data_IF_768036901872
#
_entry.id   IF_768036901872
#
_cell.length_a   1.000
_cell.length_b   1.000
_cell.length_c   1.000
_cell.angle_alpha   90.00
_cell.angle_beta   90.00
_cell.angle_gamma   90.00
#
_symmetry.space_group_name_H-M   'P 1'
#
loop_
_entity.id
_entity.type
_entity.pdbx_description
1 polymer ?
#
# COMPACT_ATOMS: atom_id res chain seq x y z
N UNK A 1 -9.56 1.64 2.55
CA UNK A 1 -8.47 2.50 1.59
C UNK A 1 -7.14 1.66 2.15
N UNK A 2 -7.03 1.75 2.84
CA UNK A 2 -5.71 0.78 3.58
C UNK A 2 -5.24 -0.36 2.90
N UNK A 3 -6.16 -1.00 2.66
CA UNK A 3 -6.23 -2.94 2.31
C UNK A 3 -5.60 -2.71 0.81
N UNK A 4 -6.58 -1.64 -0.07
CA UNK A 4 -5.78 -1.66 -1.31
C UNK A 4 -4.90 -1.46 -2.18
N UNK A 5 -4.14 -0.46 -0.84
CA UNK A 5 -2.86 0.20 -0.94
C UNK A 5 -1.91 -0.73 -0.96
N UNK A 6 -1.74 -1.69 -0.09
CA UNK A 6 -0.53 -2.70 0.43
C UNK A 6 -0.84 -3.17 -0.94
N UNK A 7 -2.27 -4.18 -1.51
CA UNK A 7 -2.41 -4.91 -2.38
C UNK A 7 -1.53 -4.22 -3.76
N UNK A 8 -1.73 -2.85 -3.90
CA UNK A 8 -1.10 -2.21 -4.92
C UNK A 8 0.57 -2.01 -4.75
N UNK A 9 0.97 -1.98 -3.84
CA UNK A 9 2.35 -1.83 -3.87
C UNK A 9 2.98 -3.46 -3.67
N UNK A 10 2.21 -4.24 -2.96
CA UNK A 10 2.35 -5.78 -3.43
C UNK A 10 2.55 -6.16 -4.93
N UNK A 11 1.91 -5.68 -5.55
CA UNK A 11 1.41 -5.82 -7.07
C UNK A 11 2.14 -5.56 -7.97
N UNK A 12 3.13 -4.01 -7.40
CA UNK A 12 3.53 -3.17 -8.02
C UNK A 12 5.36 -3.98 -8.23
N UNK A 13 5.98 -4.75 -6.69
CA UNK A 13 6.80 -4.99 -6.64
C UNK A 13 7.27 -6.41 -7.49
N UNK A 14 5.75 -7.09 -7.44
CA UNK A 14 5.68 -8.71 -8.44
C UNK A 14 5.74 -8.44 -9.98
N UNK A 15 5.03 -7.22 -10.44
CA UNK A 15 4.90 -7.35 -11.46
C UNK A 15 5.50 -6.73 -12.61
N UNK A 16 6.47 -5.52 -11.26
CA UNK A 16 7.01 -4.55 -12.44
C UNK A 16 8.66 -5.57 -13.54
N UNK A 17 9.06 -5.91 -12.38
CA UNK A 17 10.43 -7.21 -12.88
C UNK A 17 9.44 -7.91 -14.18
N UNK A 18 8.25 -8.66 -14.09
CA UNK A 18 8.01 -9.93 -15.12
C UNK A 18 7.45 -8.96 -16.45
N UNK A 19 6.79 -8.10 -15.95
CA UNK A 19 6.18 -6.82 -16.99
C UNK A 19 7.62 -6.75 -18.08
N UNK A 20 8.60 -5.89 -17.29
CA UNK A 20 9.97 -5.63 -18.08
C UNK A 20 10.62 -6.79 -18.96
N UNK A 21 10.73 -7.73 -18.10
CA UNK A 21 11.49 -9.06 -19.00
C UNK A 21 10.61 -9.68 -20.02
N UNK A 22 9.06 -9.65 -20.42
CA UNK A 22 8.69 -9.90 -20.87
C UNK A 22 8.33 -8.99 -22.17
N UNK A 23 8.39 -7.61 -22.05
CA UNK A 23 8.53 -6.76 -22.95
C UNK A 23 9.51 -6.73 -23.23
N UNK A 24 10.59 -6.71 -22.56
CA UNK A 24 12.08 -7.20 -23.31
C UNK A 24 12.19 -8.40 -24.01
N UNK A 25 11.33 -9.56 -23.79
CA UNK A 25 12.25 -10.87 -24.95
C UNK A 25 11.05 -10.70 -25.62
N UNK A 26 9.82 -10.12 -25.89
CA UNK A 26 9.05 -9.76 -27.05
C UNK A 26 9.75 -9.09 -27.82
N UNK A 27 10.62 -7.82 -27.92
CA UNK A 27 10.87 -7.09 -28.43
C UNK A 27 12.35 -7.66 -29.14
N UNK A 28 12.68 -7.90 -28.29
CA UNK A 28 14.04 -8.82 -28.24
C UNK A 28 14.00 -10.29 -29.49
N UNK A 29 12.72 -11.01 -29.22
CA UNK A 29 12.38 -11.97 -30.57
C UNK A 29 12.08 -10.99 -31.83
N UNK A 30 11.06 -9.95 -31.65
CA UNK A 30 10.78 -9.37 -33.01
C UNK A 30 12.06 -8.79 -34.05
N UNK A 31 13.35 -8.45 -32.84
CA UNK A 31 14.49 -8.26 -33.47
C UNK A 31 15.42 -9.10 -33.97
N UNK A 32 14.87 -10.37 -34.14
CA UNK A 32 15.67 -12.08 -34.30
C UNK A 32 17.50 -11.87 -33.45
N UNK A 33 16.98 -11.65 -32.61
CA UNK A 33 18.02 -11.26 -31.74
C UNK A 33 18.63 -12.68 -30.85
N UNK A 34 19.52 -13.60 -30.80
CA UNK A 34 19.75 -15.20 -30.39
C UNK A 34 19.09 -15.12 -29.15
N UNK A 35 18.28 -16.40 -28.78
CA UNK A 35 17.68 -16.63 -27.75
C UNK A 35 18.58 -17.07 -26.79
N UNK A 36 19.48 -17.28 -26.83
CA UNK A 36 20.55 -17.44 -25.57
C UNK A 36 20.97 -15.87 -24.87
N UNK A 37 21.59 -15.32 -25.83
CA UNK A 37 21.71 -13.78 -25.00
C UNK A 37 20.83 -13.02 -24.73
N UNK A 38 19.57 -12.84 -25.36
CA UNK A 38 18.06 -12.40 -25.18
C UNK A 38 18.03 -12.85 -24.01
N UNK A 39 17.65 -14.29 -23.34
CA UNK A 39 17.67 -14.60 -21.91
C UNK A 39 18.58 -14.06 -21.11
N UNK A 40 20.33 -14.20 -21.20
CA UNK A 40 20.70 -13.29 -20.00
C UNK A 40 20.32 -12.09 -20.12
N UNK A 41 20.51 -11.62 -20.98
CA UNK A 41 19.61 -9.76 -20.99
C UNK A 41 18.72 -9.39 -20.23
N UNK A 42 17.79 -10.06 -20.55
CA UNK A 42 16.38 -10.48 -20.00
C UNK A 42 16.34 -10.75 -18.43
N UNK A 43 17.44 -11.80 -18.13
CA UNK A 43 17.15 -11.66 -16.84
C UNK A 43 17.72 -11.10 -16.03
N UNK A 44 18.69 -10.04 -16.49
CA UNK A 44 19.87 -8.72 -16.29
C UNK A 44 18.73 -7.66 -15.89
N UNK A 45 17.60 -7.71 -16.81
CA UNK A 45 16.26 -6.44 -17.20
C UNK A 45 15.76 -6.86 -16.40
N UNK A 46 15.17 -8.40 -16.09
CA UNK A 46 14.51 -8.59 -14.83
C UNK A 46 14.76 -8.34 -13.39
N UNK A 47 16.32 -8.68 -12.93
CA UNK A 47 16.67 -8.26 -11.87
C UNK A 47 16.47 -6.51 -11.75
N UNK A 48 16.93 -5.84 -12.20
CA UNK A 48 17.19 -4.60 -12.70
C UNK A 48 16.01 -3.85 -12.37
N UNK A 49 14.90 -4.27 -12.88
CA UNK A 49 13.57 -3.70 -12.87
C UNK A 49 12.42 -4.13 -11.74
N UNK A 50 12.80 -5.21 -10.82
CA UNK A 50 12.41 -5.40 -9.63
C UNK A 50 12.95 -4.94 -8.50
N UNK A 51 14.39 -5.08 -8.40
CA UNK A 51 14.88 -3.92 -7.87
C UNK A 51 14.50 -2.13 -7.98
N UNK A 52 14.21 -1.68 -8.84
CA UNK A 52 13.80 -0.27 -9.08
C UNK A 52 12.07 -0.16 -8.72
N UNK A 53 11.43 -1.38 -8.97
CA UNK A 53 9.98 -1.63 -8.47
C UNK A 53 10.09 -1.67 -7.15
N UNK A 54 10.74 -2.29 -6.36
CA UNK A 54 11.22 -2.16 -4.89
C UNK A 54 11.17 -0.90 -4.24
N UNK A 55 12.14 0.06 -4.96
CA UNK A 55 12.59 1.28 -4.50
C UNK A 55 11.65 2.40 -5.02
N UNK A 56 10.81 2.36 -5.47
CA UNK A 56 9.33 2.71 -5.87
C UNK A 56 8.58 2.45 -5.19
N UNK A 57 8.09 1.13 -4.68
CA UNK A 57 7.05 0.92 -3.52
C UNK A 57 7.47 1.30 -2.07
N UNK A 58 8.76 1.35 -2.10
CA UNK A 58 9.89 1.84 -1.10
C UNK A 58 9.01 3.34 -0.37
N UNK A 59 9.26 3.96 -2.00
CA UNK A 59 9.06 5.50 -2.20
C UNK A 59 7.36 5.93 -1.67
N UNK A 60 7.10 5.01 -2.82
CA UNK A 60 5.26 5.63 -2.25
C UNK A 60 4.59 5.06 -0.95
N UNK A 61 5.52 3.85 -0.31
CA UNK A 61 5.27 3.75 0.67
C UNK A 61 5.69 4.67 1.89
N UNK A 62 6.64 5.39 1.55
CA UNK A 62 7.04 7.18 2.61
C UNK A 62 5.97 7.63 2.56
N UNK A 63 5.57 8.36 1.10
CA UNK A 63 4.86 9.29 0.43
C UNK A 63 3.56 8.83 1.22
N UNK A 64 2.58 7.79 1.11
CA UNK A 64 1.59 7.47 1.83
C UNK A 64 1.65 7.99 3.59
N UNK A 65 2.86 7.33 3.96
CA UNK A 65 2.95 7.76 6.03
C UNK A 65 3.22 9.35 5.31
N UNK A 66 4.02 9.96 5.09
CA UNK A 66 4.10 11.23 4.86
C UNK A 66 2.10 12.12 4.53
N UNK A 67 1.59 12.25 3.41
CA UNK A 67 0.49 12.63 3.41
C UNK A 67 -0.34 12.00 4.00
N UNK A 68 -0.17 11.46 5.14
CA UNK A 68 -1.26 10.56 6.15
C UNK A 68 -0.74 11.56 7.39
N UNK A 69 0.30 12.55 7.58
CA UNK A 69 0.28 13.38 8.36
C UNK A 69 -0.47 14.74 8.02
N UNK A 70 -1.37 15.18 6.92
CA UNK A 70 -2.40 15.81 7.13
C UNK A 70 -3.29 15.37 7.73
N UNK A 71 -3.65 15.59 9.11
CA UNK A 71 -4.16 15.63 10.27
C UNK A 71 -5.81 14.73 9.88
N UNK A 72 -5.38 13.60 10.82
CA UNK A 72 -6.56 12.60 11.23
C UNK A 72 -7.38 13.48 11.81
N UNK A 73 -7.83 14.04 11.52
CA UNK A 73 -9.37 14.97 12.24
C UNK A 73 -10.27 13.30 12.70
N UNK A 74 -10.04 13.62 13.92
CA UNK A 74 -10.87 13.30 15.19
C UNK A 74 -12.30 12.44 14.89
N UNK A 75 -12.23 11.40 14.42
CA UNK A 75 -12.91 10.48 14.50
C UNK A 75 -13.10 9.35 15.10
N UNK A 76 -13.46 8.70 16.03
CA UNK A 76 -14.60 9.09 16.99
C UNK A 76 -14.03 8.70 18.35
N UNK A 77 -14.18 9.47 19.17
CA UNK A 77 -14.33 9.48 20.90
C UNK A 77 -15.94 9.41 21.07
N UNK A 78 -16.28 9.54 20.45
CA UNK A 78 -18.07 8.93 19.74
C UNK A 78 -18.48 7.55 21.31
N UNK A 79 -18.05 6.56 21.34
CA UNK A 79 -18.31 5.69 22.52
C UNK A 79 -17.44 6.26 23.79
N UNK A 80 -16.93 6.98 24.05
CA UNK A 80 -17.12 7.72 25.13
C UNK A 80 -17.86 9.08 25.60
N UNK A 81 -18.04 9.71 24.54
CA UNK A 81 -18.83 10.55 24.54
C UNK A 81 -20.11 10.28 24.91
N UNK A 82 -20.78 9.48 24.28
CA UNK A 82 -22.09 8.51 24.68
C UNK A 82 -21.41 7.64 26.33
N UNK A 83 -20.57 7.30 26.25
CA UNK A 83 -20.08 6.66 27.86
C UNK A 83 -20.41 8.22 28.56
N UNK A 84 -20.16 8.80 28.57
CA UNK A 84 -20.37 10.23 29.51
C UNK A 84 -21.46 10.86 29.42
N UNK A 85 -21.92 10.96 28.72
CA UNK A 85 -23.62 11.24 28.47
C UNK A 85 -24.86 10.29 29.28
N UNK A 86 -24.40 8.77 28.94
CA UNK A 86 -24.72 7.69 29.88
C UNK A 86 -24.67 8.19 31.59
N UNK A 87 -23.10 8.36 31.73
CA UNK A 87 -23.16 8.53 33.25
C UNK A 87 -23.76 9.86 33.83
N UNK A 88 -24.12 10.86 33.12
CA UNK A 88 -24.50 11.80 33.60
C UNK A 88 -26.08 11.72 33.67
N UNK A 89 -26.96 10.85 32.46
CA UNK A 89 -28.50 10.34 32.89
C UNK A 89 -28.45 9.48 33.61
N UNK A 90 -27.64 8.71 34.22
CA UNK A 90 -27.61 8.04 34.94
C UNK A 90 -27.39 8.31 36.95
N UNK A 91 -26.50 9.81 36.41
CA UNK A 91 -25.77 10.31 38.35
C UNK A 91 -27.17 10.98 38.52
N UNK A 92 -28.33 11.41 37.60
CA UNK A 92 -29.60 12.00 37.73
C UNK A 92 -30.25 11.07 38.56
N UNK A 93 -30.23 9.99 39.19
CA UNK A 93 -31.03 8.87 39.25
C UNK A 93 -30.33 8.47 41.03
N UNK A 94 -30.13 9.25 41.86
CA UNK A 94 -30.39 8.72 43.33
C UNK A 94 -31.06 10.11 44.50
N UNK A 95 -31.56 9.92 45.64
CA UNK A 95 -32.40 8.60 45.92
C UNK A 95 -33.58 9.57 46.36
N UNK A 96 -34.80 8.94 45.68
CA UNK A 96 -36.06 9.37 46.85
C UNK A 96 -36.04 9.28 48.19
N UNK A 97 -35.55 9.66 49.28
CA UNK A 97 -35.71 9.54 50.48
C UNK A 97 -37.58 9.18 51.04
N UNK A 98 -37.63 7.66 51.37
CA UNK A 98 -38.60 7.77 52.24
C UNK A 98 -38.01 7.21 53.54
#
# INVERSE_FOLDING_TARGET
MKIVYENVISSIKWLTGTLAFLFFMIIGLIADVELTRLLIAGIAVYILFTVLGVVTARILGRIHEENQLEPRVEKEDHEKEIGRHLDWSQGAEMPMPE
#
